data_IF_078999870088
#
_entry.id   IF_078999870088
#
_cell.length_a   1.000
_cell.length_b   1.000
_cell.length_c   1.000
_cell.angle_alpha   90.00
_cell.angle_beta   90.00
_cell.angle_gamma   90.00
#
_symmetry.space_group_name_H-M   'P 1'
#
loop_
_entity.id
_entity.type
_entity.pdbx_description
1 polymer ?
#
# COMPACT_ATOMS: atom_id res chain seq x y z
N UNK A 1 27.73 45.82 73.07
CA UNK A 1 27.55 45.29 71.55
C UNK A 1 27.30 43.95 71.83
N UNK A 2 25.84 43.26 71.33
CA UNK A 2 25.26 41.96 71.58
C UNK A 2 25.29 41.24 70.26
N UNK A 3 25.97 40.45 69.71
CA UNK A 3 25.53 40.15 68.42
C UNK A 3 24.66 38.46 68.50
N UNK A 4 23.57 38.74 67.99
CA UNK A 4 22.80 37.54 67.86
C UNK A 4 23.28 36.57 66.68
N UNK A 5 23.38 35.08 67.28
CA UNK A 5 23.94 34.16 66.42
C UNK A 5 23.01 33.79 65.89
N UNK A 6 22.73 33.78 64.75
CA UNK A 6 21.42 32.93 64.08
C UNK A 6 22.15 31.44 63.59
N UNK A 7 21.78 30.82 64.23
CA UNK A 7 22.22 28.86 63.61
C UNK A 7 21.02 28.52 62.64
N UNK A 8 21.37 28.42 61.34
CA UNK A 8 20.73 27.45 60.59
C UNK A 8 20.24 26.24 60.33
N UNK A 9 18.49 26.57 60.81
CA UNK A 9 18.07 25.13 61.45
C UNK A 9 17.97 24.15 59.74
N UNK A 10 18.82 23.29 60.34
CA UNK A 10 18.87 22.22 59.08
C UNK A 10 16.93 22.18 58.84
N UNK A 11 17.09 21.82 57.72
CA UNK A 11 15.68 21.66 57.03
C UNK A 11 15.61 20.53 56.97
N UNK A 12 14.73 19.26 57.48
CA UNK A 12 14.52 17.84 57.91
C UNK A 12 13.91 17.57 56.32
N UNK A 13 15.17 16.73 56.03
CA UNK A 13 14.01 16.26 53.93
C UNK A 13 12.74 15.44 54.88
N UNK A 14 11.73 15.83 54.48
CA UNK A 14 10.67 15.40 54.42
C UNK A 14 10.55 14.53 53.41
N UNK A 15 10.17 12.94 53.75
CA UNK A 15 9.80 11.86 52.70
C UNK A 15 8.93 12.75 51.86
N UNK A 16 8.41 11.83 50.45
CA UNK A 16 6.85 12.09 50.37
C UNK A 16 5.62 11.28 51.31
N UNK A 17 4.89 11.93 51.13
CA UNK A 17 3.37 11.61 51.76
C UNK A 17 2.84 10.40 50.87
N UNK A 18 2.11 9.59 51.79
CA UNK A 18 1.44 8.37 51.23
C UNK A 18 0.61 8.54 50.07
N UNK A 19 -0.02 9.99 50.33
CA UNK A 19 -1.13 10.56 49.24
C UNK A 19 -0.21 11.15 48.22
N UNK A 20 0.47 11.49 48.25
CA UNK A 20 1.46 11.93 47.04
C UNK A 20 1.62 10.97 46.25
N UNK A 21 2.41 9.57 46.80
CA UNK A 21 2.78 8.35 46.12
C UNK A 21 1.62 7.53 45.79
N UNK A 22 0.65 7.21 46.52
CA UNK A 22 -0.83 7.13 45.42
C UNK A 22 -1.01 7.90 44.26
N UNK A 23 -0.99 9.41 44.70
CA UNK A 23 -1.59 9.85 43.55
C UNK A 23 -0.67 9.62 42.26
N UNK A 24 0.57 10.24 42.98
CA UNK A 24 1.53 10.02 41.55
C UNK A 24 1.27 8.38 41.23
N UNK A 25 1.13 7.50 41.93
CA UNK A 25 1.37 6.06 41.07
C UNK A 25 -0.12 5.92 40.55
N UNK A 26 -1.35 6.60 41.29
CA UNK A 26 -2.22 6.37 40.47
C UNK A 26 -2.15 7.36 38.88
N UNK A 27 -1.94 8.15 38.85
CA UNK A 27 -1.73 9.22 37.54
C UNK A 27 -0.71 8.37 36.47
N UNK A 28 -0.05 7.75 36.95
CA UNK A 28 1.34 7.07 35.68
C UNK A 28 0.66 5.82 35.47
N UNK A 29 -0.33 5.13 36.34
CA UNK A 29 -0.91 3.57 35.94
C UNK A 29 -1.86 4.33 34.99
N UNK A 30 -2.37 5.26 34.97
CA UNK A 30 -3.75 6.08 33.95
C UNK A 30 -2.46 5.88 32.65
N UNK A 31 -1.53 6.54 33.06
CA UNK A 31 -0.75 7.06 31.26
C UNK A 31 -0.31 5.85 30.82
N UNK A 32 0.48 4.62 31.47
CA UNK A 32 0.67 3.58 31.17
C UNK A 32 0.07 2.72 30.19
N UNK A 33 -1.61 2.45 31.32
CA UNK A 33 -2.72 1.84 30.46
C UNK A 33 -3.12 2.66 29.26
N UNK A 34 -2.83 3.83 28.78
CA UNK A 34 -3.10 4.44 28.07
C UNK A 34 -2.40 3.91 26.91
N UNK A 35 -1.19 4.02 26.83
CA UNK A 35 0.04 4.00 26.15
C UNK A 35 0.26 2.08 25.61
N UNK A 36 -0.38 1.22 26.32
CA UNK A 36 -0.57 0.08 26.40
C UNK A 36 -2.12 -0.23 25.48
N UNK A 37 -2.52 0.26 25.67
CA UNK A 37 -3.98 0.62 24.96
C UNK A 37 -3.40 0.77 22.95
N UNK A 38 -2.65 1.97 22.89
CA UNK A 38 -2.64 2.15 21.72
C UNK A 38 -1.47 1.37 20.92
N UNK A 39 -0.75 0.24 21.84
CA UNK A 39 -0.02 -0.56 21.05
C UNK A 39 -0.72 -1.30 19.91
N UNK A 40 -1.71 -1.69 19.87
CA UNK A 40 -1.99 -2.80 18.70
C UNK A 40 -2.71 -1.84 17.88
N UNK A 41 -2.83 -0.70 18.13
CA UNK A 41 -3.32 0.41 16.99
C UNK A 41 -1.73 0.69 15.94
N UNK A 42 -0.95 1.17 16.71
CA UNK A 42 0.46 1.20 16.08
C UNK A 42 1.05 -0.01 15.40
N UNK A 43 0.85 -1.11 15.86
CA UNK A 43 1.15 -2.18 15.17
C UNK A 43 0.46 -2.69 14.03
N UNK A 44 -0.56 -2.51 13.92
CA UNK A 44 -1.71 -2.60 12.26
C UNK A 44 -1.57 -1.72 11.82
N UNK A 45 -1.13 -0.67 12.27
CA UNK A 45 -0.81 0.65 11.25
C UNK A 45 0.50 0.69 10.64
N UNK A 46 1.36 -0.07 11.31
CA UNK A 46 2.58 -0.24 11.11
C UNK A 46 2.60 -1.42 9.84
N UNK A 47 2.08 -3.01 9.83
CA UNK A 47 1.52 -3.68 9.38
C UNK A 47 1.05 -2.92 8.15
N UNK A 48 0.54 -2.24 8.07
CA UNK A 48 -0.92 -1.90 7.07
C UNK A 48 0.05 -0.99 6.06
N UNK A 49 1.16 -0.19 6.73
CA UNK A 49 1.63 0.95 5.87
C UNK A 49 3.04 -0.20 5.05
N UNK A 50 3.27 -1.46 5.70
CA UNK A 50 4.27 -2.21 5.30
C UNK A 50 3.72 -2.65 3.55
N UNK A 51 2.26 -3.30 3.52
CA UNK A 51 1.58 -3.38 3.09
C UNK A 51 1.29 -2.59 1.70
N UNK A 52 0.82 -1.51 1.75
CA UNK A 52 0.52 -0.81 1.15
C UNK A 52 2.42 0.05 0.11
N UNK A 53 3.56 0.40 0.89
CA UNK A 53 5.00 -0.26 0.17
C UNK A 53 5.05 -1.02 -0.76
N UNK A 54 4.78 -2.28 -0.55
CA UNK A 54 5.20 -3.25 -1.47
C UNK A 54 3.80 -3.44 -2.43
N UNK A 55 2.67 -3.03 -2.00
CA UNK A 55 1.77 -3.00 -3.14
C UNK A 55 2.20 -1.67 -4.38
N UNK A 56 2.73 -0.48 -3.69
CA UNK A 56 2.89 0.40 -4.35
C UNK A 56 4.31 0.03 -5.49
N UNK A 57 5.42 -0.63 -4.86
CA UNK A 57 6.50 -1.23 -5.29
C UNK A 57 5.99 -2.04 -6.66
N UNK A 58 5.13 -3.29 -6.37
CA UNK A 58 4.81 -4.03 -7.45
C UNK A 58 3.93 -3.43 -8.20
N UNK A 59 3.08 -2.63 -7.93
CA UNK A 59 2.29 -1.49 -8.86
C UNK A 59 3.09 -0.93 -9.89
N UNK A 60 4.26 -0.13 -9.91
CA UNK A 60 5.17 0.85 -10.31
C UNK A 60 5.99 0.07 -11.28
N UNK A 61 6.71 -1.11 -10.79
CA UNK A 61 6.91 -1.91 -11.61
C UNK A 61 6.10 -2.55 -13.04
N UNK A 62 4.77 -2.89 -12.35
CA UNK A 62 4.11 -3.49 -13.81
C UNK A 62 4.04 -2.74 -14.18
N UNK A 63 3.71 -1.16 -14.02
CA UNK A 63 3.23 -0.03 -14.75
C UNK A 63 4.68 0.78 -15.79
N UNK A 64 5.91 0.27 -15.40
CA UNK A 64 6.87 0.51 -16.36
C UNK A 64 7.16 -0.70 -17.29
N UNK A 65 6.75 -2.19 -17.14
CA UNK A 65 7.09 -3.22 -17.52
C UNK A 65 5.88 -2.84 -18.77
N UNK A 66 5.25 -2.52 -18.41
CA UNK A 66 3.58 -2.47 -19.52
C UNK A 66 4.36 -1.12 -20.37
N UNK A 67 4.83 -0.10 -20.09
CA UNK A 67 4.60 1.55 -20.70
C UNK A 67 6.03 1.40 -21.25
N UNK A 68 7.40 0.11 -20.86
CA UNK A 68 8.51 -0.51 -21.47
C UNK A 68 8.08 -1.36 -22.92
N UNK A 69 6.74 -2.30 -22.66
CA UNK A 69 6.34 -2.69 -23.78
C UNK A 69 6.09 -1.87 -24.94
N UNK A 70 6.38 -2.29 -26.12
CA UNK A 70 6.30 -1.32 -27.52
C UNK A 70 4.71 -1.72 -27.60
N UNK A 71 4.12 -0.59 -28.03
CA UNK A 71 2.69 -0.65 -28.67
C UNK A 71 2.06 -1.89 -29.40
N UNK A 72 3.27 -2.58 -30.48
CA UNK A 72 2.80 -3.68 -31.25
C UNK A 72 2.18 -4.50 -30.12
N UNK A 73 3.09 -5.07 -29.22
CA UNK A 73 2.90 -6.00 -27.94
C UNK A 73 1.41 -5.80 -27.32
N UNK A 74 1.31 -4.21 -26.77
CA UNK A 74 0.14 -3.98 -26.39
C UNK A 74 -0.92 -3.82 -27.28
N UNK A 75 -1.29 -3.49 -28.31
CA UNK A 75 -2.35 -3.77 -29.20
C UNK A 75 -2.76 -4.95 -29.74
N UNK A 76 -2.37 -5.91 -29.88
CA UNK A 76 -1.79 -7.46 -29.89
C UNK A 76 -2.59 -8.23 -28.47
N UNK A 77 -2.01 -7.94 -27.87
CA UNK A 77 -2.76 -8.12 -26.47
C UNK A 77 -3.90 -8.64 -26.37
N UNK A 78 -4.64 -9.52 -26.22
CA UNK A 78 -6.33 -9.49 -25.28
C UNK A 78 -6.46 -10.58 -24.52
N UNK A 79 -6.78 -10.23 -23.40
CA UNK A 79 -7.22 -11.00 -21.96
C UNK A 79 -6.15 -10.82 -20.54
N UNK A 80 -5.75 -11.72 -20.25
CA UNK A 80 -5.52 -11.25 -19.00
C UNK A 80 -3.94 -11.69 -18.68
N UNK A 81 -3.32 -11.66 -18.22
CA UNK A 81 -1.76 -12.11 -17.67
C UNK A 81 -1.57 -11.92 -16.32
N UNK A 82 -1.10 -12.94 -15.96
CA UNK A 82 -0.54 -12.86 -14.01
C UNK A 82 0.84 -13.02 -14.03
N UNK A 83 1.48 -11.92 -13.27
CA UNK A 83 2.56 -12.07 -12.71
C UNK A 83 2.32 -12.45 -10.55
N UNK A 84 3.57 -12.96 -10.56
CA UNK A 84 3.87 -13.55 -9.42
C UNK A 84 4.76 -12.77 -8.48
N UNK A 85 4.96 -11.91 -7.19
CA UNK A 85 5.94 -11.98 -6.98
C UNK A 85 5.83 -12.30 -5.01
N UNK A 86 6.81 -11.78 -4.54
CA UNK A 86 7.34 -12.45 -2.86
C UNK A 86 7.10 -11.31 -1.87
N UNK A 87 7.33 -11.61 -0.79
CA UNK A 87 6.84 -10.45 -0.22
C UNK A 87 8.11 -9.45 0.11
N UNK A 88 8.95 -9.41 -0.56
CA UNK A 88 9.64 -8.07 -1.08
C UNK A 88 9.21 -7.33 -2.47
N UNK A 89 8.13 -7.76 -3.15
CA UNK A 89 7.80 -7.26 -4.14
C UNK A 89 8.68 -7.38 -5.36
N UNK A 90 9.77 -8.42 -5.51
CA UNK A 90 10.14 -9.00 -6.30
C UNK A 90 9.42 -10.27 -7.29
N UNK A 91 9.31 -9.66 -8.85
CA UNK A 91 8.86 -10.89 -9.58
C UNK A 91 9.09 -12.27 -9.51
N UNK A 92 8.15 -13.22 -9.04
CA UNK A 92 8.81 -14.79 -8.78
C UNK A 92 8.44 -15.70 -10.03
N UNK A 93 8.42 -16.50 -9.75
CA UNK A 93 8.15 -17.86 -10.77
C UNK A 93 6.67 -18.00 -10.00
N UNK A 94 5.42 -19.16 -10.97
CA UNK A 94 4.29 -19.19 -10.47
C UNK A 94 4.24 -20.20 -9.40
N UNK A 95 5.15 -20.95 -9.26
CA UNK A 95 5.13 -22.22 -8.23
C UNK A 95 6.60 -22.36 -7.41
N UNK A 96 6.45 -20.79 -7.45
CA UNK A 96 7.56 -20.28 -6.04
C UNK A 96 7.01 -20.55 -4.77
N UNK A 97 8.01 -21.17 -4.15
CA UNK A 97 7.37 -21.14 -2.35
C UNK A 97 7.43 -19.97 -2.06
N UNK A 98 8.04 -19.02 -1.97
CA UNK A 98 8.05 -17.70 -1.82
C UNK A 98 6.95 -16.50 -2.27
N UNK A 99 5.88 -17.26 -3.28
CA UNK A 99 4.80 -16.97 -3.22
C UNK A 99 3.67 -15.87 -2.47
N UNK A 100 3.56 -14.58 -2.77
CA UNK A 100 3.65 -13.84 -1.49
C UNK A 100 1.70 -13.05 -2.09
N UNK A 101 2.09 -12.42 -3.30
CA UNK A 101 1.40 -12.05 -4.39
C UNK A 101 0.93 -12.31 -5.36
N UNK A 102 -0.22 -12.11 -6.11
CA UNK A 102 -0.96 -12.51 -7.37
C UNK A 102 -0.97 -11.43 -8.09
N UNK A 103 -0.91 -10.82 -8.96
CA UNK A 103 -0.77 -10.07 -9.80
C UNK A 103 -1.70 -10.18 -11.05
N UNK A 104 -2.86 -9.72 -11.96
CA UNK A 104 -3.74 -9.65 -12.57
C UNK A 104 -4.17 -8.82 -13.57
N UNK A 105 -3.15 -8.34 -14.91
CA UNK A 105 -3.28 -7.90 -15.73
C UNK A 105 -4.11 -8.21 -16.48
N UNK A 106 -5.41 -6.90 -16.85
CA UNK A 106 -6.69 -7.40 -17.81
C UNK A 106 -6.24 -6.13 -19.05
N UNK A 107 -6.09 -6.36 -20.34
CA UNK A 107 -5.82 -5.86 -21.79
C UNK A 107 -6.67 -5.95 -22.49
N UNK A 108 -7.93 -6.87 -22.07
CA UNK A 108 -9.43 -6.73 -23.17
C UNK A 108 -10.38 -5.63 -22.80
N UNK A 109 -10.04 -4.40 -21.91
CA UNK A 109 -10.93 -3.62 -22.01
C UNK A 109 -10.86 -2.57 -23.06
N UNK A 110 -11.93 -1.76 -23.98
CA UNK A 110 -11.41 -0.21 -24.64
C UNK A 110 -11.59 0.45 -23.94
N UNK A 111 -10.72 1.37 -24.22
CA UNK A 111 -10.62 2.71 -24.00
C UNK A 111 -11.25 4.02 -25.18
N UNK A 112 -11.96 4.23 -24.16
CA UNK A 112 -13.05 5.94 -25.06
C UNK A 112 -12.59 6.86 -24.76
N UNK A 113 -12.72 8.36 -25.33
CA UNK A 113 -12.47 9.17 -25.22
C UNK A 113 -13.48 9.75 -25.23
N UNK A 114 -14.27 10.78 -23.74
CA UNK A 114 -15.77 11.33 -24.23
C UNK A 114 -15.23 12.32 -25.80
N UNK A 115 -16.56 12.14 -26.27
CA UNK A 115 -16.25 12.96 -27.50
C UNK A 115 -17.86 13.57 -27.93
N UNK A 116 -18.19 14.85 -28.44
CA UNK A 116 -18.96 15.82 -28.46
C UNK A 116 -19.90 15.61 -29.64
N UNK A 117 -19.07 14.46 -31.14
CA UNK A 117 -20.00 13.77 -32.10
C UNK A 117 -20.03 12.34 -32.14
N UNK A 118 -20.58 11.35 -32.12
CA UNK A 118 -21.26 10.33 -31.77
C UNK A 118 -19.82 9.49 -32.97
N UNK A 119 -18.88 9.67 -33.68
CA UNK A 119 -17.88 9.19 -34.16
C UNK A 119 -16.91 9.19 -33.34
N UNK A 120 -16.48 9.71 -32.38
CA UNK A 120 -15.25 9.27 -31.88
C UNK A 120 -15.36 8.04 -31.11
N UNK A 121 -15.37 6.98 -31.71
CA UNK A 121 -15.53 5.89 -31.17
C UNK A 121 -13.70 5.14 -30.78
N UNK A 122 -13.93 4.43 -30.15
CA UNK A 122 -12.47 3.67 -29.92
C UNK A 122 -11.32 4.51 -29.89
N UNK A 123 -10.04 4.58 -29.18
CA UNK A 123 -8.74 5.10 -29.18
C UNK A 123 -8.00 4.06 -29.79
N UNK A 124 -7.53 4.02 -31.11
CA UNK A 124 -6.49 2.61 -31.45
C UNK A 124 -5.40 2.76 -30.82
N UNK A 125 -5.12 4.06 -30.29
CA UNK A 125 -3.39 4.54 -29.93
C UNK A 125 -3.61 4.73 -28.13
N UNK A 126 -4.42 4.25 -27.65
CA UNK A 126 -5.21 4.25 -26.11
C UNK A 126 -5.46 2.75 -25.69
N UNK A 127 -5.04 2.61 -24.71
CA UNK A 127 -5.31 1.04 -23.80
C UNK A 127 -5.88 1.38 -22.82
N UNK A 128 -6.94 0.84 -22.01
CA UNK A 128 -7.15 0.73 -20.50
C UNK A 128 -6.58 -0.94 -20.27
N UNK A 129 -5.79 -0.40 -18.83
CA UNK A 129 -5.22 -2.02 -17.85
C UNK A 129 -6.20 -1.87 -16.62
N UNK A 130 -6.38 -2.51 -16.53
CA UNK A 130 -7.05 -3.56 -14.91
C UNK A 130 -6.45 -4.24 -14.30
N UNK A 131 -5.63 -3.66 -13.22
CA UNK A 131 -4.37 -4.08 -12.51
C UNK A 131 -5.28 -5.12 -11.15
N UNK A 132 -4.96 -5.90 -10.76
CA UNK A 132 -5.34 -6.68 -9.69
C UNK A 132 -4.91 -7.29 -9.06
N UNK A 133 -4.88 -6.98 -7.91
CA UNK A 133 -3.44 -7.57 -6.86
C UNK A 133 -3.86 -8.00 -5.39
N UNK A 134 -3.62 -9.61 -5.25
CA UNK A 134 -4.24 -9.77 -4.36
C UNK A 134 -3.31 -10.45 -3.15
N UNK A 135 -2.76 -10.39 -1.79
CA UNK A 135 -2.02 -10.97 -1.29
C UNK A 135 -2.20 -12.77 -1.30
N UNK A 136 -1.70 -13.86 -1.89
CA UNK A 136 -1.95 -14.86 -1.80
C UNK A 136 -1.01 -15.99 -1.92
N UNK A 137 -0.86 -17.18 -1.57
CA UNK A 137 0.13 -18.15 -1.37
C UNK A 137 -0.72 -18.99 -3.08
N UNK A 138 -2.51 -19.05 -3.26
CA UNK A 138 -2.73 -19.81 -4.05
C UNK A 138 -2.42 -18.64 -5.65
N UNK A 139 -2.02 -18.86 -6.73
CA UNK A 139 -1.33 -18.87 -7.94
C UNK A 139 -2.62 -18.51 -8.77
N UNK A 140 -3.52 -19.93 -8.68
CA UNK A 140 -5.09 -19.81 -9.29
C UNK A 140 -5.75 -18.86 -8.50
N UNK A 141 -6.02 -18.15 -7.92
CA UNK A 141 -6.77 -16.88 -7.05
C UNK A 141 -7.61 -16.22 -8.44
N UNK A 142 -8.91 -16.05 -8.06
CA UNK A 142 -9.62 -15.80 -8.87
C UNK A 142 -9.99 -14.18 -8.65
N UNK A 143 -10.01 -13.57 -9.68
CA UNK A 143 -9.76 -11.84 -9.28
C UNK A 143 -11.68 -12.24 -9.66
N UNK A 144 -12.16 -12.79 -9.52
CA UNK A 144 -13.87 -12.66 -9.79
C UNK A 144 -14.60 -13.13 -9.01
N UNK A 145 -16.00 -11.89 -8.73
CA UNK A 145 -17.04 -11.93 -7.72
C UNK A 145 -17.46 -10.44 -7.02
N UNK A 146 -18.21 -10.74 -6.21
CA UNK A 146 -18.25 -9.29 -5.52
C UNK A 146 -18.27 -9.43 -4.05
N UNK A 147 -16.73 -9.49 -3.79
CA UNK A 147 -15.80 -9.85 -2.67
C UNK A 147 -14.63 -8.75 -2.68
N UNK A 148 -14.80 -7.58 -2.46
CA UNK A 148 -13.80 -6.20 -2.96
C UNK A 148 -13.02 -6.34 -1.96
N UNK A 149 -12.32 -7.52 -0.66
CA UNK A 149 -12.10 -7.50 0.57
C UNK A 149 -10.83 -8.25 0.25
N UNK A 150 -10.38 -9.05 -1.25
CA UNK A 150 -9.97 -9.95 -1.23
C UNK A 150 -8.93 -9.53 -2.19
N UNK A 151 -8.79 -8.52 -2.98
CA UNK A 151 -7.91 -7.81 -4.26
C UNK A 151 -8.17 -6.42 -4.11
N UNK A 152 -6.97 -5.52 -4.42
CA UNK A 152 -7.17 -4.26 -4.77
C UNK A 152 -6.84 -4.17 -6.42
N UNK A 153 -7.80 -3.20 -6.99
CA UNK A 153 -8.19 -2.74 -8.44
C UNK A 153 -7.37 -1.42 -8.42
N UNK A 154 -6.41 -1.45 -9.64
CA UNK A 154 -6.01 -0.33 -9.84
C UNK A 154 -6.56 0.37 -11.55
N UNK A 155 -6.94 1.28 -11.92
CA UNK A 155 -7.20 1.40 -13.22
C UNK A 155 -6.06 2.47 -13.96
N UNK A 156 -5.25 1.50 -14.97
CA UNK A 156 -4.59 2.36 -15.84
C UNK A 156 -4.60 2.83 -17.13
N UNK A 157 -4.36 3.56 -17.74
CA UNK A 157 -4.35 4.80 -19.22
C UNK A 157 -2.98 4.41 -19.52
N UNK A 158 -2.42 3.45 -20.81
CA UNK A 158 -1.31 3.55 -21.72
C UNK A 158 -1.93 4.63 -23.10
N UNK A 159 -1.11 5.80 -23.47
CA UNK A 159 -1.41 6.38 -24.54
C UNK A 159 -0.06 6.55 -24.86
N UNK A 160 0.25 5.72 -26.64
CA UNK A 160 1.71 5.72 -27.41
C UNK A 160 1.11 6.69 -28.82
N UNK A 161 1.88 7.38 -28.99
CA UNK A 161 1.52 8.46 -30.60
C UNK A 161 2.08 7.77 -31.54
N UNK A 162 2.30 6.53 -32.03
CA UNK A 162 2.53 5.80 -33.06
C UNK A 162 1.60 4.79 -33.42
N UNK A 163 0.84 4.00 -33.85
CA UNK A 163 0.65 2.78 -34.68
C UNK A 163 1.97 2.53 -35.43
N UNK A 164 2.14 1.25 -36.02
CA UNK A 164 3.05 1.03 -37.02
C UNK A 164 2.64 1.16 -38.43
N UNK A 165 3.19 1.18 -39.21
CA UNK A 165 2.55 1.61 -40.58
C UNK A 165 1.86 0.20 -41.41
N UNK A 166 0.84 0.66 -41.48
CA UNK A 166 0.03 -0.41 -42.05
C UNK A 166 0.56 -0.81 -43.39
N UNK A 167 1.37 -1.65 -43.32
CA UNK A 167 1.80 -2.83 -44.77
C UNK A 167 0.58 -3.13 -45.27
N UNK A 168 0.19 -2.83 -46.04
CA UNK A 168 -0.68 -3.21 -46.67
C UNK A 168 -0.01 -4.49 -48.23
N UNK A 169 -0.25 -5.60 -48.01
CA UNK A 169 0.36 -6.34 -49.12
C UNK A 169 -1.13 -6.46 -49.84
#
# INVERSE_FOLDING_TARGET
MNRLHFSPRRRSSSGFSLVEVALAVAIAAVGIITCLGLLPEGLEMSRRTAELAINSNILEQVIRDVENAGWPYLSTQNGQTRKYFNDQGTEVQRDSTDLTYVVEIDYSIPAYLPATTPAAGLQTNLKRLIIRMATSTNPDIQFAGRNPGLYTTFNHMVAKDRPLPVTNS
#
